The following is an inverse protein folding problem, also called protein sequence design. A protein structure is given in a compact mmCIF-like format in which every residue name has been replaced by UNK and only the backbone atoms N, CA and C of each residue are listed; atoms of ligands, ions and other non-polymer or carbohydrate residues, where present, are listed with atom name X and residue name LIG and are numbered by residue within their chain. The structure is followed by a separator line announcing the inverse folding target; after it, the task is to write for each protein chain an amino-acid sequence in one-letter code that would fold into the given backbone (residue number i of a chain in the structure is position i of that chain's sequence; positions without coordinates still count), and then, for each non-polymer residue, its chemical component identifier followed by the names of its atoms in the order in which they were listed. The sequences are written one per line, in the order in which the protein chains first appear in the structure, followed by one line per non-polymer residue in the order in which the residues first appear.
data_IF_069166387432
#
_entry.id   IF_069166387432
#
_cell.length_a   1.000
_cell.length_b   1.000
_cell.length_c   1.000
_cell.angle_alpha   90.00
_cell.angle_beta   90.00
_cell.angle_gamma   90.00
#
_symmetry.space_group_name_H-M   'P 1'
#
loop_
_entity.id
_entity.type
_entity.pdbx_description
1 polymer ?
#
# COMPACT_ATOMS: atom_id res chain seq x y z
N UNK A 1 23.98 -62.33 -6.59
CA UNK A 1 23.17 -61.43 -7.22
C UNK A 1 23.39 -60.02 -6.41
N UNK A 2 23.03 -59.61 -7.59
CA UNK A 2 23.84 -57.74 -8.24
C UNK A 2 23.47 -56.63 -7.47
N UNK A 3 24.52 -55.78 -6.65
CA UNK A 3 24.43 -54.51 -6.65
C UNK A 3 23.42 -53.79 -6.76
N UNK A 4 23.94 -52.65 -5.29
CA UNK A 4 24.38 -51.40 -5.48
C UNK A 4 22.42 -50.36 -5.59
N UNK A 5 23.07 -49.87 -4.44
CA UNK A 5 23.00 -48.29 -4.09
C UNK A 5 21.33 -47.78 -4.61
N UNK A 6 20.93 -46.50 -3.51
CA UNK A 6 19.92 -45.58 -4.36
C UNK A 6 19.35 -44.89 -2.94
N UNK A 7 19.84 -43.76 -2.70
CA UNK A 7 19.39 -42.90 -1.83
C UNK A 7 18.82 -41.84 -3.07
N UNK A 8 17.39 -41.56 -2.80
CA UNK A 8 16.93 -40.73 -3.44
C UNK A 8 15.79 -39.66 -2.61
N UNK A 9 17.19 -38.82 -2.08
CA UNK A 9 16.04 -37.87 -1.56
C UNK A 9 15.36 -37.28 -3.03
N UNK A 10 14.02 -36.83 -2.91
CA UNK A 10 13.02 -36.46 -3.77
C UNK A 10 11.99 -35.79 -3.75
N UNK A 11 11.45 -34.51 -3.06
CA UNK A 11 10.27 -33.72 -3.49
C UNK A 11 9.17 -34.38 -2.47
N UNK A 12 9.16 -33.63 -1.34
CA UNK A 12 7.69 -32.67 -0.20
C UNK A 12 6.73 -32.63 -2.25
N UNK A 13 5.68 -33.12 -2.61
CA UNK A 13 4.81 -32.54 -2.90
C UNK A 13 3.70 -31.04 -2.45
N UNK A 14 4.10 -30.16 -2.97
CA UNK A 14 3.92 -28.40 -2.73
C UNK A 14 2.02 -28.82 -2.32
N UNK A 15 2.02 -28.78 -0.91
CA UNK A 15 0.28 -28.35 -0.56
C UNK A 15 -0.40 -27.26 -1.28
N UNK A 16 -1.47 -28.22 -1.80
CA UNK A 16 -2.25 -27.37 -2.92
C UNK A 16 -2.84 -26.60 -1.70
N UNK A 17 -2.53 -25.03 -2.26
CA UNK A 17 -3.27 -23.75 -2.25
C UNK A 17 -4.56 -23.76 -1.45
N UNK A 18 -4.52 -23.81 -0.26
CA UNK A 18 -6.21 -23.72 0.14
C UNK A 18 -6.13 -22.02 0.08
N UNK A 19 -7.34 -22.05 -1.05
CA UNK A 19 -8.28 -20.13 -1.22
C UNK A 19 -9.12 -20.09 -0.39
N UNK A 20 -8.87 -19.51 0.93
CA UNK A 20 -10.14 -19.48 1.68
C UNK A 20 -10.91 -17.98 0.92
N UNK A 21 -11.87 -18.86 0.43
CA UNK A 21 -12.45 -17.08 0.47
C UNK A 21 -12.90 -15.95 1.60
N UNK A 22 -12.13 -14.91 1.81
CA UNK A 22 -12.44 -13.85 2.76
C UNK A 22 -14.23 -13.88 2.97
N UNK A 23 -14.93 -14.59 4.25
CA UNK A 23 -15.94 -14.04 4.77
C UNK A 23 -15.26 -13.36 5.79
N UNK A 24 -15.73 -11.75 5.75
CA UNK A 24 -16.35 -10.85 6.79
C UNK A 24 -16.25 -11.37 8.10
N UNK A 25 -16.03 -11.59 8.90
CA UNK A 25 -15.92 -11.46 10.25
C UNK A 25 -14.80 -11.29 11.32
N UNK A 26 -13.37 -11.13 11.26
CA UNK A 26 -12.01 -10.89 12.21
C UNK A 26 -11.05 -9.94 11.60
N UNK A 27 -11.58 -8.80 10.46
CA UNK A 27 -10.21 -8.13 10.25
C UNK A 27 -10.03 -6.97 11.06
N UNK A 28 -10.12 -6.97 12.33
CA UNK A 28 -9.21 -6.15 13.37
C UNK A 28 -7.83 -6.74 13.60
N UNK A 29 -6.99 -7.51 13.37
CA UNK A 29 -5.94 -5.82 13.33
C UNK A 29 -4.56 -6.09 12.21
N UNK A 30 -3.52 -5.16 12.19
CA UNK A 30 -2.59 -4.84 10.97
C UNK A 30 -2.70 -5.41 9.96
N UNK A 31 -4.26 -4.19 9.16
CA UNK A 31 -4.18 -3.91 7.71
C UNK A 31 -3.93 -1.81 7.70
N UNK A 32 -2.47 -2.01 8.42
CA UNK A 32 -2.67 -0.48 8.39
C UNK A 32 -0.69 -0.23 8.73
N UNK A 33 0.26 -0.77 8.36
CA UNK A 33 1.62 0.16 8.81
C UNK A 33 2.14 -0.41 7.25
N UNK A 34 2.65 -1.75 7.36
CA UNK A 34 3.19 -2.32 5.42
C UNK A 34 2.18 -1.77 4.50
N UNK A 35 1.05 -1.57 4.22
CA UNK A 35 0.41 -0.75 3.17
C UNK A 35 0.38 0.44 3.12
N UNK A 36 0.78 1.56 4.07
CA UNK A 36 1.05 2.93 4.24
C UNK A 36 2.68 2.70 3.74
N UNK A 37 3.53 2.07 4.31
CA UNK A 37 4.70 1.77 4.31
C UNK A 37 5.23 2.05 2.44
N UNK A 38 4.63 0.47 1.63
CA UNK A 38 4.12 0.34 0.41
C UNK A 38 3.68 1.90 -0.70
N UNK A 39 2.65 2.47 -0.01
CA UNK A 39 2.05 3.51 -0.69
C UNK A 39 3.07 4.23 -0.64
N UNK A 40 3.64 4.97 0.67
CA UNK A 40 5.05 5.52 0.59
C UNK A 40 5.91 5.57 -0.60
N UNK A 41 5.99 4.31 -0.84
CA UNK A 41 7.44 4.04 -1.76
C UNK A 41 6.71 4.69 -3.04
N UNK A 42 5.61 3.49 -3.54
CA UNK A 42 5.34 3.62 -4.44
C UNK A 42 4.50 5.53 -5.06
N UNK A 43 3.91 6.07 -3.96
CA UNK A 43 2.95 6.78 -4.22
C UNK A 43 3.86 8.71 -3.76
N UNK A 44 4.85 8.18 -2.90
CA UNK A 44 5.43 9.52 -2.30
C UNK A 44 4.87 10.07 -1.45
N UNK A 45 5.00 11.48 -1.48
CA UNK A 45 4.55 12.04 -0.50
C UNK A 45 3.24 12.53 -0.95
N UNK A 46 2.56 12.06 -1.65
CA UNK A 46 1.10 11.91 -2.05
C UNK A 46 0.71 11.41 -1.45
N UNK A 47 0.99 10.32 -0.95
CA UNK A 47 0.21 9.24 -0.35
C UNK A 47 -0.54 9.78 1.45
N UNK A 48 0.26 10.60 1.95
CA UNK A 48 0.05 10.88 3.04
C UNK A 48 -0.51 11.96 2.89
N UNK A 49 -0.97 12.48 1.56
CA UNK A 49 -1.53 14.11 1.85
C UNK A 49 -2.84 15.19 1.61
N UNK A 50 -3.36 15.42 2.55
CA UNK A 50 -4.48 16.30 2.66
C UNK A 50 -5.39 16.69 1.64
N UNK A 51 -4.54 17.25 0.49
CA UNK A 51 -5.26 17.45 -0.90
C UNK A 51 -5.35 16.59 -1.99
N UNK A 52 -4.95 14.88 -1.74
CA UNK A 52 -4.81 14.02 -2.14
C UNK A 52 -6.01 13.41 -2.25
N UNK A 53 -6.24 12.71 -3.49
CA UNK A 53 -7.60 12.22 -3.51
C UNK A 53 -7.51 10.55 -4.20
N UNK A 54 -7.67 9.47 -3.81
CA UNK A 54 -7.62 7.99 -4.51
C UNK A 54 -8.81 7.51 -5.26
N UNK A 55 -9.05 7.66 -6.50
CA UNK A 55 -10.03 7.20 -7.59
C UNK A 55 -9.72 5.80 -7.97
N UNK A 56 -10.39 4.77 -7.66
CA UNK A 56 -10.71 3.16 -7.82
C UNK A 56 -11.74 3.08 -8.96
N UNK A 57 -11.44 3.00 -9.86
CA UNK A 57 -11.99 2.75 -11.41
C UNK A 57 -12.41 1.12 -11.29
N UNK A 58 -14.03 0.88 -11.48
CA UNK A 58 -14.88 -0.60 -11.84
C UNK A 58 -13.35 -1.15 -12.44
N UNK A 59 -12.42 -1.46 -13.02
CA UNK A 59 -11.59 -2.16 -13.97
C UNK A 59 -10.63 -2.33 -12.79
N UNK A 60 -10.42 -2.14 -11.58
CA UNK A 60 -9.36 -1.87 -10.39
C UNK A 60 -8.40 -1.42 -10.60
N UNK A 61 -8.44 -0.57 -11.55
CA UNK A 61 -7.20 0.79 -11.46
C UNK A 61 -7.20 1.82 -10.58
N UNK A 62 -6.61 2.15 -9.98
CA UNK A 62 -6.02 3.54 -9.08
C UNK A 62 -5.49 4.29 -9.33
N UNK A 63 -6.21 5.93 -9.47
CA UNK A 63 -5.80 6.93 -9.57
C UNK A 63 -5.73 7.84 -8.81
N UNK A 64 -4.75 8.46 -8.89
CA UNK A 64 -4.22 9.57 -7.67
C UNK A 64 -4.23 11.10 -7.76
N UNK A 65 -4.97 11.62 -7.98
CA UNK A 65 -5.95 13.25 -8.20
C UNK A 65 -5.18 13.75 -7.37
N UNK A 66 -4.88 15.07 -7.31
CA UNK A 66 -4.00 16.29 -6.76
C UNK A 66 -5.67 17.27 -6.86
N UNK A 67 -6.27 17.74 -5.81
CA UNK A 67 -7.00 18.83 -5.33
C UNK A 67 -6.29 19.76 -5.45
N UNK A 68 -5.15 20.16 -5.34
CA UNK A 68 -4.47 21.84 -5.82
C UNK A 68 -4.57 22.01 -7.48
N UNK A 69 -4.34 21.29 -7.82
CA UNK A 69 -4.81 21.39 -9.57
C UNK A 69 -6.02 21.99 -9.68
N UNK A 70 -6.90 22.12 -9.13
CA UNK A 70 -8.07 23.06 -9.34
C UNK A 70 -7.86 24.34 -8.69
N UNK A 71 -7.15 25.25 -7.78
CA UNK A 71 -6.71 26.41 -7.21
C UNK A 71 -5.60 27.04 -8.07
N UNK A 72 -4.74 25.69 -8.37
CA UNK A 72 -3.01 26.51 -8.54
C UNK A 72 -3.18 25.54 -9.86
N UNK A 73 -2.94 26.14 -11.24
CA UNK A 73 -2.95 25.66 -12.66
C UNK A 73 -1.06 24.82 -12.42
N UNK A 74 -0.25 25.38 -11.48
CA UNK A 74 0.57 25.13 -11.56
C UNK A 74 1.04 23.19 -10.63
N UNK A 75 0.21 22.96 -10.66
CA UNK A 75 0.31 21.61 -10.19
C UNK A 75 -0.59 20.55 -11.06
N UNK A 76 0.12 19.35 -11.63
CA UNK A 76 -0.82 18.65 -12.65
C UNK A 76 -1.70 17.74 -11.20
N UNK A 77 -3.16 17.47 -12.65
CA UNK A 77 -4.13 17.09 -11.86
C UNK A 77 -3.82 15.58 -11.72
N UNK A 78 -3.08 14.32 -12.27
CA UNK A 78 -2.69 13.77 -11.97
C UNK A 78 -0.66 13.77 -11.61
N UNK A 79 -0.27 13.57 -10.95
CA UNK A 79 0.92 13.58 -10.63
C UNK A 79 1.59 12.57 -11.06
N UNK A 80 2.81 12.55 -11.49
CA UNK A 80 3.67 11.31 -12.01
C UNK A 80 4.23 10.99 -10.35
N UNK A 81 4.55 9.70 -10.04
CA UNK A 81 4.06 8.92 -9.15
C UNK A 81 5.80 7.83 -9.48
N UNK A 82 6.46 8.14 -8.39
CA UNK A 82 6.22 8.69 -6.68
C UNK A 82 7.00 9.82 -7.01
N UNK A 83 5.76 10.76 -5.69
CA UNK A 83 6.44 12.01 -5.94
C UNK A 83 7.04 12.31 -4.38
N UNK A 84 8.19 12.71 -5.01
CA UNK A 84 9.16 13.27 -4.07
C UNK A 84 9.36 14.42 -3.32
N UNK A 85 8.95 15.29 -4.15
CA UNK A 85 8.89 16.95 -3.80
C UNK A 85 7.57 17.73 -4.16
N UNK A 86 6.86 18.15 -3.50
CA UNK A 86 5.52 18.98 -3.64
C UNK A 86 5.70 20.52 -2.44
N UNK A 87 5.63 21.43 -3.76
CA UNK A 87 5.27 22.71 -2.75
C UNK A 87 3.84 22.93 -1.71
N UNK A 88 2.72 22.58 -2.49
CA UNK A 88 1.73 22.29 -1.69
C UNK A 88 1.39 21.42 -0.64
N UNK A 89 2.67 20.22 -0.33
CA UNK A 89 2.13 19.12 0.53
C UNK A 89 1.93 19.50 1.80
N UNK A 90 0.61 19.30 2.33
CA UNK A 90 0.50 19.49 3.65
C UNK A 90 0.07 17.53 4.02
N UNK A 91 0.60 17.18 4.95
CA UNK A 91 0.11 15.67 5.87
C UNK A 91 -1.15 15.94 6.06
N UNK A 92 -2.39 14.71 6.25
CA UNK A 92 -3.04 14.43 6.76
C UNK A 92 -3.03 14.37 9.04
N UNK A 93 -3.44 14.74 9.01
CA UNK A 93 -2.88 15.15 10.93
C UNK A 93 -3.08 13.38 10.79
N UNK A 94 -2.30 12.68 11.53
CA UNK A 94 -2.43 11.41 12.41
C UNK A 94 -3.01 11.68 13.61
N UNK A 95 -4.42 11.22 13.60
CA UNK A 95 -5.35 11.35 14.74
C UNK A 95 -5.20 11.26 15.74
N UNK A 96 -4.30 10.54 15.89
CA UNK A 96 -3.79 9.40 17.59
C UNK A 96 -2.50 10.11 18.02
N UNK A 97 -1.38 11.12 18.55
CA UNK A 97 -0.78 11.44 19.16
C UNK A 97 -0.39 12.89 19.13
N UNK A 98 -1.13 13.47 19.83
CA UNK A 98 -0.80 14.55 20.85
C UNK A 98 -1.19 15.37 22.09
N UNK A 99 -1.22 13.96 22.55
CA UNK A 99 -1.48 14.21 24.15
C UNK A 99 0.00 13.62 24.96
N UNK A 100 1.51 14.18 24.68
CA UNK A 100 2.46 14.15 25.08
C UNK A 100 3.18 15.77 25.12
N UNK A 101 2.50 16.81 25.00
CA UNK A 101 3.10 17.93 25.56
C UNK A 101 2.67 18.95 26.58
N UNK A 102 3.07 18.83 27.92
CA UNK A 102 2.89 19.39 28.97
C UNK A 102 0.73 19.03 29.70
N UNK A 103 0.71 18.69 30.75
CA UNK A 103 1.77 19.33 32.17
C UNK A 103 2.16 18.35 33.21
#
# INVERSE_FOLDING_TARGET
MFFRTGISIFSIPKEKRNRPAPANERYSVNVSEEKRETARAEVGLCADCRFMRLIESDRGSAFYLCGLSATDARFPKYPRLPVLRCAGYKQLPADRESNSSAN
#
